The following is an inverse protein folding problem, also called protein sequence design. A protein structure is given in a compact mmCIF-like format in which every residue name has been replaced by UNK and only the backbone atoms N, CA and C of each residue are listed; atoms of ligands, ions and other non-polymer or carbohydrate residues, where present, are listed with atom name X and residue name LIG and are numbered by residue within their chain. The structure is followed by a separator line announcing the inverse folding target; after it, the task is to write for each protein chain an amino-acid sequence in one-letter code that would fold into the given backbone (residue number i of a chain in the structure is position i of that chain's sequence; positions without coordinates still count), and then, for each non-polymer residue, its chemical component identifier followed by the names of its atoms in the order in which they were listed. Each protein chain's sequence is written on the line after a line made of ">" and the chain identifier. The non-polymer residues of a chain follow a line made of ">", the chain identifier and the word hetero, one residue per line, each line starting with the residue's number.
data_IF_976443484522
#
_entry.id   IF_976443484522
#
_cell.length_a   1.000
_cell.length_b   1.000
_cell.length_c   1.000
_cell.angle_alpha   90.00
_cell.angle_beta   90.00
_cell.angle_gamma   90.00
#
_symmetry.space_group_name_H-M   'P 1'
#
loop_
_entity.id
_entity.type
_entity.pdbx_description
1 polymer ?
#
# COMPACT_ATOMS: atom_id res chain seq x y z
N UNK A 1 -56.81 -4.26 -76.03
CA UNK A 1 -56.11 -5.34 -75.50
C UNK A 1 -54.96 -4.06 -74.79
N UNK A 2 -55.82 -3.30 -73.41
CA UNK A 2 -54.63 -2.36 -72.63
C UNK A 2 -53.94 -2.97 -71.48
N UNK A 3 -52.66 -3.66 -70.98
CA UNK A 3 -52.24 -3.93 -69.79
C UNK A 3 -51.53 -2.64 -69.16
N UNK A 4 -52.02 -3.27 -67.99
CA UNK A 4 -51.88 -2.26 -66.34
C UNK A 4 -51.38 -2.46 -66.68
N UNK A 5 -49.68 -1.52 -65.86
CA UNK A 5 -48.64 -1.95 -65.24
C UNK A 5 -48.86 -1.13 -63.81
N UNK A 6 -49.29 -2.20 -63.11
CA UNK A 6 -49.08 -1.79 -61.59
C UNK A 6 -47.51 -1.47 -61.04
N UNK A 7 -47.30 -0.07 -60.69
CA UNK A 7 -46.28 0.33 -59.94
C UNK A 7 -45.75 -0.54 -58.77
N UNK A 8 -45.40 -1.16 -57.70
CA UNK A 8 -45.47 -1.32 -56.83
C UNK A 8 -44.22 -0.44 -55.74
N UNK A 9 -44.74 -0.03 -55.19
CA UNK A 9 -44.00 1.14 -54.20
C UNK A 9 -43.59 0.87 -53.12
N UNK A 10 -41.82 0.16 -52.96
CA UNK A 10 -41.53 -0.49 -51.78
C UNK A 10 -40.59 0.34 -50.85
N UNK A 11 -41.73 0.80 -49.81
CA UNK A 11 -41.00 1.61 -48.75
C UNK A 11 -40.40 0.97 -47.91
N UNK A 12 -39.10 1.63 -48.28
CA UNK A 12 -38.09 1.43 -47.33
C UNK A 12 -38.06 2.34 -45.77
N UNK A 13 -37.87 1.07 -44.56
CA UNK A 13 -38.47 1.56 -43.83
C UNK A 13 -36.45 1.49 -42.85
N UNK A 14 -36.14 2.75 -42.80
CA UNK A 14 -35.09 3.18 -41.76
C UNK A 14 -35.08 2.69 -40.61
N UNK A 15 -34.54 1.77 -40.03
CA UNK A 15 -34.82 1.79 -38.55
C UNK A 15 -33.00 2.35 -37.94
N UNK A 16 -33.58 3.35 -37.19
CA UNK A 16 -32.54 4.75 -37.10
C UNK A 16 -32.14 3.96 -35.50
N UNK A 17 -30.76 2.85 -35.19
CA UNK A 17 -30.33 2.50 -33.99
C UNK A 17 -29.95 3.64 -33.66
N UNK A 18 -31.02 4.00 -32.37
CA UNK A 18 -29.63 5.46 -31.41
C UNK A 18 -29.28 4.25 -30.44
N UNK A 19 -27.50 4.73 -30.66
CA UNK A 19 -26.55 4.17 -29.63
C UNK A 19 -26.77 4.85 -28.57
N UNK A 20 -27.60 4.99 -27.09
CA UNK A 20 -27.55 5.71 -26.13
C UNK A 20 -26.01 5.38 -25.61
N UNK A 21 -25.11 6.56 -25.71
CA UNK A 21 -23.79 6.59 -24.71
C UNK A 21 -24.24 6.83 -23.54
N UNK A 22 -23.73 6.18 -22.34
CA UNK A 22 -24.34 6.84 -21.25
C UNK A 22 -23.02 7.29 -21.04
N UNK A 23 -22.78 8.67 -20.26
CA UNK A 23 -21.21 8.90 -19.91
C UNK A 23 -21.01 8.59 -18.97
N UNK A 24 -19.67 7.42 -19.08
CA UNK A 24 -18.82 6.82 -17.95
C UNK A 24 -18.45 8.67 -17.29
N UNK A 25 -18.93 8.52 -16.07
CA UNK A 25 -18.88 9.25 -15.13
C UNK A 25 -17.36 8.63 -14.53
N UNK A 26 -16.05 8.93 -15.35
CA UNK A 26 -14.83 9.09 -14.34
C UNK A 26 -15.27 9.84 -13.09
N UNK A 27 -15.08 9.11 -11.95
CA UNK A 27 -15.03 9.13 -10.92
C UNK A 27 -13.16 10.08 -10.37
N UNK A 28 -12.75 10.54 -11.35
CA UNK A 28 -11.64 11.49 -10.52
C UNK A 28 -11.53 11.00 -8.99
N UNK A 29 -10.49 10.49 -8.73
CA UNK A 29 -10.44 10.18 -7.16
C UNK A 29 -9.70 11.39 -6.91
N UNK A 30 -10.77 12.51 -6.25
CA UNK A 30 -9.85 13.59 -5.81
C UNK A 30 -8.68 13.20 -4.45
N UNK A 31 -8.22 13.11 -4.73
CA UNK A 31 -6.17 12.46 -4.04
C UNK A 31 -6.15 12.81 -2.35
N UNK A 32 -7.61 12.65 -2.22
CA UNK A 32 -7.61 12.88 -0.98
C UNK A 32 -7.99 11.62 -0.23
N UNK A 33 -6.94 11.31 0.66
CA UNK A 33 -8.12 9.89 1.96
C UNK A 33 -8.84 10.10 2.63
N UNK A 34 -10.25 9.09 2.32
CA UNK A 34 -11.16 8.79 2.99
C UNK A 34 -10.60 9.08 4.00
N UNK A 35 -11.93 9.95 5.29
CA UNK A 35 -12.38 10.04 6.46
C UNK A 35 -12.12 8.46 7.17
N UNK A 36 -12.33 7.28 6.89
CA UNK A 36 -12.07 6.27 6.97
C UNK A 36 -10.38 5.84 7.28
N UNK A 37 -10.17 6.00 5.96
CA UNK A 37 -8.28 5.69 6.19
C UNK A 37 -7.40 6.52 6.98
N UNK A 38 -8.10 7.97 7.14
CA UNK A 38 -7.26 9.09 8.25
C UNK A 38 -7.69 8.19 9.47
N UNK A 39 -8.72 7.69 10.28
CA UNK A 39 -9.02 6.96 11.25
C UNK A 39 -7.87 5.98 11.34
N UNK A 40 -7.91 5.10 10.30
CA UNK A 40 -6.76 4.05 10.50
C UNK A 40 -5.52 4.46 10.36
N UNK A 41 -4.80 5.51 9.87
CA UNK A 41 -3.61 6.03 10.04
C UNK A 41 -3.64 6.61 11.51
N UNK A 42 -4.95 7.11 11.94
CA UNK A 42 -4.42 8.17 13.67
C UNK A 42 -4.49 6.75 14.53
N UNK A 43 -5.04 5.59 14.33
CA UNK A 43 -4.70 4.10 15.27
C UNK A 43 -3.54 3.46 14.79
N UNK A 44 -2.92 3.40 13.82
CA UNK A 44 -1.34 2.90 13.45
C UNK A 44 -0.75 4.02 14.31
N UNK A 45 -0.79 5.06 13.84
CA UNK A 45 0.20 6.23 14.79
C UNK A 45 0.00 5.94 16.50
N UNK A 46 -1.34 5.71 16.89
CA UNK A 46 -1.19 5.79 18.38
C UNK A 46 -0.89 4.39 18.74
N UNK A 47 -0.87 3.57 18.07
CA UNK A 47 -0.62 1.79 18.67
C UNK A 47 0.79 2.22 18.62
N UNK A 48 1.67 2.79 17.75
CA UNK A 48 2.92 2.78 17.56
C UNK A 48 3.33 4.00 18.36
N UNK A 49 2.78 5.22 18.83
CA UNK A 49 3.50 5.91 19.76
C UNK A 49 4.45 5.81 21.09
N UNK A 50 4.44 4.53 21.70
CA UNK A 50 5.36 3.89 22.60
C UNK A 50 6.71 3.83 22.22
N UNK A 51 6.87 4.04 20.88
CA UNK A 51 7.77 3.57 19.77
C UNK A 51 8.97 4.50 19.51
N UNK A 52 8.64 5.89 20.17
CA UNK A 52 9.63 7.06 19.86
C UNK A 52 11.18 6.69 20.61
N UNK A 53 10.70 5.66 21.69
CA UNK A 53 11.72 5.39 22.76
C UNK A 53 11.68 3.93 22.03
N UNK A 54 12.98 3.51 21.36
CA UNK A 54 13.35 2.96 20.61
C UNK A 54 13.50 1.13 21.62
N UNK A 55 13.86 1.62 23.24
CA UNK A 55 14.11 0.40 23.69
C UNK A 55 12.42 0.10 23.90
N UNK A 56 11.16 0.49 23.78
CA UNK A 56 9.58 -0.27 23.71
C UNK A 56 10.20 -0.74 23.12
N UNK A 57 10.15 -0.69 21.58
CA UNK A 57 10.46 -1.57 20.59
C UNK A 57 11.17 -2.55 20.60
N UNK A 58 12.26 -2.57 21.56
CA UNK A 58 13.20 -3.69 21.69
C UNK A 58 12.83 -4.88 22.39
N UNK A 59 11.99 -4.20 23.67
CA UNK A 59 11.31 -4.66 25.00
C UNK A 59 9.99 -5.25 24.74
N UNK A 60 9.06 -5.13 23.07
CA UNK A 60 8.04 -5.63 22.54
C UNK A 60 8.77 -6.93 21.54
N UNK A 61 9.81 -6.88 21.34
CA UNK A 61 10.56 -8.13 20.37
C UNK A 61 10.71 -7.80 18.87
N UNK A 62 10.80 -5.98 18.61
CA UNK A 62 11.58 -5.35 17.34
C UNK A 62 13.42 -5.94 17.57
N UNK A 63 13.55 -6.21 16.67
CA UNK A 63 15.01 -6.28 16.45
C UNK A 63 15.44 -5.76 15.04
N UNK A 64 17.21 -5.28 14.98
CA UNK A 64 17.81 -4.76 13.79
C UNK A 64 17.59 -5.26 12.88
N UNK A 65 16.77 -5.10 11.43
CA UNK A 65 16.37 -5.67 10.76
C UNK A 65 17.93 -6.08 9.44
N UNK A 66 19.01 -5.27 9.67
CA UNK A 66 19.81 -4.74 9.09
C UNK A 66 19.24 -4.27 7.80
N UNK A 67 18.87 -3.95 7.10
CA UNK A 67 18.01 -3.02 5.94
C UNK A 67 18.15 -1.41 6.30
N UNK A 68 18.53 -0.81 5.27
CA UNK A 68 18.85 0.59 6.12
C UNK A 68 19.35 1.12 4.03
N UNK A 69 18.28 2.08 3.98
CA UNK A 69 18.19 2.46 2.34
C UNK A 69 17.70 4.23 2.89
N UNK A 70 19.09 5.10 1.74
CA UNK A 70 18.71 6.35 1.69
C UNK A 70 17.02 6.64 1.11
N UNK A 71 16.24 7.90 1.98
CA UNK A 71 14.79 8.10 1.62
C UNK A 71 13.75 7.00 2.35
N UNK A 72 14.51 5.66 3.07
CA UNK A 72 13.83 4.74 3.45
C UNK A 72 13.80 4.67 5.06
N UNK A 73 15.18 4.80 5.51
CA UNK A 73 15.15 4.20 6.69
C UNK A 73 16.13 3.53 6.71
N UNK A 74 16.12 2.95 8.36
CA UNK A 74 16.20 1.68 8.92
C UNK A 74 15.34 1.09 9.40
N UNK A 75 15.24 -0.06 9.65
CA UNK A 75 14.24 -1.27 9.87
C UNK A 75 14.37 -2.23 10.64
N UNK A 76 13.89 -1.70 11.70
CA UNK A 76 13.52 -2.77 13.51
C UNK A 76 12.14 -3.50 13.10
N UNK A 77 12.39 -5.03 12.96
CA UNK A 77 11.70 -5.96 12.13
C UNK A 77 10.83 -7.15 14.12
N UNK A 78 9.73 -7.17 13.62
CA UNK A 78 9.25 -8.38 14.98
C UNK A 78 8.78 -9.38 14.25
N UNK A 79 9.44 -10.14 14.34
CA UNK A 79 9.43 -11.59 13.56
C UNK A 79 8.18 -12.40 13.96
N UNK A 80 7.33 -11.92 15.19
CA UNK A 80 6.46 -12.82 15.46
C UNK A 80 5.25 -12.26 14.75
N UNK A 81 5.11 -10.84 14.26
CA UNK A 81 3.99 -10.33 13.22
C UNK A 81 4.44 -10.61 12.01
N UNK A 82 5.90 -10.69 11.53
CA UNK A 82 6.12 -10.76 10.31
C UNK A 82 5.86 -12.64 9.42
N UNK A 83 5.43 -13.20 10.73
CA UNK A 83 5.25 -14.97 10.36
C UNK A 83 3.58 -15.34 10.77
N UNK A 84 2.77 -13.92 11.88
CA UNK A 84 1.62 -14.86 11.51
C UNK A 84 0.52 -14.45 10.68
N UNK A 85 0.99 -14.17 9.26
CA UNK A 85 0.42 -14.38 7.76
C UNK A 85 -0.88 -13.33 8.01
N UNK A 86 -0.87 -12.19 8.71
CA UNK A 86 -1.82 -11.22 8.87
C UNK A 86 -1.29 -9.93 9.00
N UNK A 87 -2.47 -8.86 8.29
CA UNK A 87 -2.05 -7.34 8.67
C UNK A 87 -2.99 -6.98 9.58
N UNK A 88 -1.86 -6.57 11.05
CA UNK A 88 -2.97 -5.53 11.52
C UNK A 88 -2.10 -4.46 11.74
N UNK A 89 -3.28 -3.52 11.23
CA UNK A 89 -2.90 -1.98 11.44
C UNK A 89 -2.38 -1.44 12.88
N UNK A 90 -2.35 -2.09 14.06
CA UNK A 90 -1.90 -1.40 14.62
C UNK A 90 -0.62 -2.33 15.67
N UNK A 91 -0.47 -3.43 14.63
CA UNK A 91 0.99 -4.43 14.70
C UNK A 91 1.58 -4.20 13.55
N UNK A 92 2.33 -3.02 13.26
CA UNK A 92 2.93 -3.19 12.40
C UNK A 92 4.11 -3.69 11.92
N UNK A 93 4.95 -5.02 10.99
CA UNK A 93 5.79 -5.73 11.09
C UNK A 93 7.14 -5.36 11.15
N UNK A 94 7.12 -3.43 10.77
CA UNK A 94 8.07 -3.29 10.78
C UNK A 94 8.18 -1.50 11.60
N UNK A 95 9.21 -1.12 12.07
CA UNK A 95 9.29 0.02 12.50
C UNK A 95 10.49 0.59 11.46
N UNK A 96 10.15 2.09 11.25
CA UNK A 96 10.84 2.75 10.15
C UNK A 96 11.89 3.95 11.08
N UNK A 97 12.91 3.81 11.21
CA UNK A 97 13.37 4.59 11.91
C UNK A 97 14.93 5.78 11.36
N UNK A 98 15.07 6.41 11.83
CA UNK A 98 16.41 7.52 11.33
C UNK A 98 17.62 6.74 11.74
N UNK A 99 17.74 5.87 12.66
CA UNK A 99 18.48 5.36 13.15
C UNK A 99 18.55 3.70 13.71
N UNK A 100 18.97 2.77 13.78
CA UNK A 100 18.66 1.42 14.62
C UNK A 100 19.70 0.85 15.43
N UNK A 101 20.83 1.69 15.86
CA UNK A 101 21.99 1.22 15.99
C UNK A 101 22.39 0.90 17.69
N UNK A 102 21.22 1.71 18.46
CA UNK A 102 20.36 1.33 19.73
C UNK A 102 21.63 2.34 20.43
N UNK A 103 22.71 2.49 19.67
CA UNK A 103 23.87 3.69 20.41
C UNK A 103 23.74 4.31 20.77
N UNK A 104 22.58 5.15 20.32
CA UNK A 104 22.01 6.73 21.10
C UNK A 104 21.08 6.58 21.38
N UNK A 105 20.51 6.27 22.28
CA UNK A 105 19.24 6.49 23.44
C UNK A 105 18.73 7.94 23.22
N UNK A 106 17.78 8.41 22.60
CA UNK A 106 16.86 9.58 22.59
C UNK A 106 17.58 9.84 20.98
N UNK A 107 18.50 9.23 20.20
CA UNK A 107 18.96 10.34 18.69
C UNK A 107 17.82 8.95 17.53
N UNK A 108 17.41 8.38 17.85
CA UNK A 108 16.58 7.39 16.89
C UNK A 108 14.77 8.03 16.72
N UNK A 109 14.96 8.32 15.30
CA UNK A 109 13.40 9.49 15.43
C UNK A 109 12.59 8.16 14.59
N UNK A 110 11.59 7.60 15.39
CA UNK A 110 10.58 7.27 14.83
C UNK A 110 9.74 7.87 13.56
N UNK A 111 9.94 7.00 12.28
CA UNK A 111 9.40 7.76 10.72
C UNK A 111 8.46 7.63 10.07
N UNK A 112 7.99 6.09 10.07
CA UNK A 112 6.82 5.57 9.95
C UNK A 112 6.88 4.28 10.42
N UNK A 113 5.85 3.38 9.98
CA UNK A 113 5.93 1.94 9.93
C UNK A 113 5.10 1.33 8.63
N UNK A 114 5.75 -0.14 8.57
CA UNK A 114 5.78 -0.94 7.17
C UNK A 114 4.96 -1.95 7.68
N UNK A 115 3.97 -2.25 7.17
CA UNK A 115 3.80 -3.77 6.76
C UNK A 115 3.93 -4.43 6.01
N UNK A 116 3.92 -6.14 6.33
CA UNK A 116 5.35 -7.10 5.30
C UNK A 116 3.98 -8.00 5.59
N UNK A 117 3.56 -8.71 4.41
CA UNK A 117 3.29 -10.00 4.42
C UNK A 117 4.08 -11.30 3.50
N UNK A 118 4.89 -12.11 4.11
CA UNK A 118 5.64 -12.72 3.80
C UNK A 118 5.32 -13.85 2.60
N UNK A 119 5.78 -13.98 1.61
CA UNK A 119 4.94 -15.09 0.82
C UNK A 119 5.77 -16.19 0.50
N UNK A 120 5.65 -17.50 0.57
CA UNK A 120 6.16 -18.94 0.19
C UNK A 120 6.98 -18.79 -1.37
N UNK A 121 8.68 -19.28 -1.08
CA UNK A 121 9.34 -19.53 -2.02
C UNK A 121 8.68 -20.06 -3.49
N UNK A 122 9.36 -19.74 -4.71
CA UNK A 122 10.17 -18.66 -4.95
C UNK A 122 9.94 -17.23 -4.55
N UNK A 123 8.29 -16.99 -4.84
CA UNK A 123 7.87 -16.09 -4.89
C UNK A 123 6.81 -15.58 -4.02
N UNK A 124 5.93 -14.36 -4.39
CA UNK A 124 4.43 -14.20 -3.80
C UNK A 124 3.60 -14.48 -4.88
N UNK A 125 3.35 -15.70 -5.71
CA UNK A 125 2.59 -16.63 -6.67
C UNK A 125 1.44 -17.08 -5.55
N UNK A 126 2.00 -17.26 -4.00
CA UNK A 126 0.84 -18.01 -3.35
C UNK A 126 -0.06 -17.04 -2.23
N UNK A 127 0.29 -15.13 -2.65
CA UNK A 127 -0.25 -14.43 -1.69
C UNK A 127 -1.10 -13.28 -3.14
N UNK A 128 -2.02 -12.85 -3.20
CA UNK A 128 -2.86 -11.54 -3.51
C UNK A 128 -2.06 -10.73 -2.71
N UNK A 129 -2.33 -9.49 -3.38
CA UNK A 129 -1.87 -8.12 -2.71
C UNK A 129 -2.82 -8.07 -1.48
N UNK A 130 -2.19 -7.62 -0.42
CA UNK A 130 -2.88 -7.65 0.97
C UNK A 130 -4.13 -6.93 1.37
N UNK A 131 -4.94 -6.68 1.82
CA UNK A 131 -5.66 -5.74 2.21
C UNK A 131 -5.00 -4.71 3.06
N UNK A 132 -4.65 -3.13 3.23
CA UNK A 132 -4.08 -2.54 3.83
C UNK A 132 -5.08 -1.64 4.46
N UNK A 133 -4.98 -0.37 4.48
CA UNK A 133 -5.92 0.98 4.67
C UNK A 133 -6.98 0.95 3.54
N UNK A 134 -7.96 1.29 4.43
CA UNK A 134 -9.35 1.07 3.59
C UNK A 134 -9.01 2.58 2.61
N UNK A 135 -9.22 2.05 0.70
CA UNK A 135 -9.20 2.82 -0.06
C UNK A 135 -8.71 2.56 -1.28
N UNK A 136 -7.89 3.31 -2.24
CA UNK A 136 -7.34 2.39 -3.13
C UNK A 136 -5.86 3.32 -2.92
N UNK A 137 -5.43 3.93 -2.13
CA UNK A 137 -4.49 4.78 -2.17
C UNK A 137 -2.93 3.51 -1.77
N UNK A 138 -3.31 2.82 -0.77
CA UNK A 138 -2.11 2.18 -0.28
C UNK A 138 -1.21 1.65 -1.84
N UNK A 139 0.04 2.04 -1.72
CA UNK A 139 1.13 1.79 -2.87
C UNK A 139 2.24 0.33 -2.14
N UNK A 140 1.66 -0.69 -2.26
CA UNK A 140 1.95 -1.82 -1.85
C UNK A 140 3.03 -2.54 -3.21
N UNK A 141 4.35 -2.76 -2.66
CA UNK A 141 5.19 -3.37 -3.27
C UNK A 141 5.42 -4.77 -3.29
N UNK A 142 6.11 -5.19 -3.73
CA UNK A 142 6.33 -6.08 -4.41
C UNK A 142 7.94 -6.43 -3.99
N UNK A 143 8.37 -6.92 -2.61
CA UNK A 143 10.28 -7.08 -2.64
C UNK A 143 10.13 -8.57 -2.85
N UNK A 144 11.26 -8.73 -3.69
CA UNK A 144 11.55 -10.32 -4.18
C UNK A 144 12.48 -10.86 -3.07
N UNK A 145 12.65 -10.34 -2.05
CA UNK A 145 13.79 -10.57 -0.99
C UNK A 145 15.33 -10.69 -1.17
N UNK A 146 16.19 -11.26 -0.65
CA UNK A 146 17.23 -11.60 -0.74
C UNK A 146 17.43 -13.32 -0.36
N UNK A 147 17.50 -14.33 -0.98
CA UNK A 147 17.79 -15.56 -0.61
C UNK A 147 19.13 -15.89 -0.04
N UNK A 148 20.22 -15.61 -0.48
CA UNK A 148 21.34 -15.78 -0.06
C UNK A 148 21.71 -14.88 1.35
N UNK A 149 20.57 -13.88 1.61
CA UNK A 149 20.45 -13.09 3.24
C UNK A 149 19.50 -13.95 4.05
N UNK A 150 18.50 -15.24 3.53
CA UNK A 150 17.96 -15.52 4.00
C UNK A 150 16.55 -14.76 4.36
N UNK A 151 16.31 -13.70 3.29
CA UNK A 151 15.13 -12.90 3.47
C UNK A 151 14.32 -13.33 2.17
N UNK A 152 12.88 -13.77 2.84
CA UNK A 152 12.35 -14.50 1.97
C UNK A 152 11.32 -13.23 1.29
N UNK A 153 10.74 -13.15 -0.23
CA UNK A 153 9.88 -12.39 -0.84
C UNK A 153 8.72 -11.71 -0.26
N UNK A 154 8.10 -10.80 0.28
CA UNK A 154 7.38 -10.23 0.49
C UNK A 154 6.60 -8.91 -0.08
N UNK A 155 5.22 -9.06 0.48
CA UNK A 155 4.62 -7.57 0.28
C UNK A 155 4.92 -7.02 0.87
N UNK A 156 5.51 -5.64 0.58
CA UNK A 156 5.50 -4.19 1.67
C UNK A 156 4.54 -2.74 1.25
N UNK A 157 4.05 -2.37 2.75
CA UNK A 157 3.27 -1.27 2.51
C UNK A 157 4.20 -0.20 4.02
N UNK A 158 4.29 0.61 3.36
CA UNK A 158 5.22 1.96 4.52
C UNK A 158 4.00 2.92 4.08
N UNK A 159 3.92 3.56 5.80
CA UNK A 159 3.20 4.36 6.27
C UNK A 159 3.60 5.48 7.18
N UNK A 160 4.01 6.25 6.12
CA UNK A 160 4.51 7.66 6.84
C UNK A 160 4.06 8.49 7.92
N UNK A 161 3.69 7.72 9.06
CA UNK A 161 2.75 8.28 10.03
C UNK A 161 3.01 9.03 10.90
N UNK A 162 4.87 9.22 10.86
CA UNK A 162 5.42 10.00 11.95
C UNK A 162 6.13 10.97 10.96
N UNK A 163 6.66 10.97 10.24
CA UNK A 163 7.38 11.94 8.99
C UNK A 163 6.52 12.20 7.94
N UNK A 164 6.34 13.24 7.89
CA UNK A 164 5.78 13.77 6.44
C UNK A 164 6.49 13.41 5.11
N UNK A 165 5.94 13.07 4.36
CA UNK A 165 6.41 12.49 2.72
C UNK A 165 5.46 13.25 1.86
N UNK A 166 6.24 14.24 1.52
CA UNK A 166 6.00 14.99 0.12
C UNK A 166 5.13 14.19 -1.22
N UNK A 167 6.09 13.53 -1.48
CA UNK A 167 5.40 12.20 -2.52
C UNK A 167 3.54 11.74 -2.25
N UNK A 168 3.28 11.05 -0.49
CA UNK A 168 2.09 11.02 -0.43
C UNK A 168 2.69 9.58 0.90
N UNK A 169 1.55 10.10 1.48
CA UNK A 169 1.86 8.88 3.12
C UNK A 169 2.09 6.95 2.78
N UNK A 170 2.03 6.58 1.39
CA UNK A 170 2.14 5.07 1.30
C UNK A 170 3.16 5.00 0.52
N UNK A 171 3.78 6.04 -0.26
CA UNK A 171 5.12 6.28 -1.14
C UNK A 171 6.42 5.73 -0.62
N UNK A 172 7.28 4.71 -0.97
CA UNK A 172 7.73 4.23 -0.25
C UNK A 172 9.03 5.09 0.10
N UNK A 173 9.70 5.88 -0.74
CA UNK A 173 10.28 6.57 -0.89
C UNK A 173 10.27 8.06 -0.43
N UNK A 174 11.00 8.73 1.23
CA UNK A 174 10.75 9.89 1.38
C UNK A 174 11.87 11.12 0.76
N UNK A 175 11.82 12.08 -0.11
CA UNK A 175 12.77 12.53 0.06
C UNK A 175 13.01 13.77 0.58
N UNK A 176 12.38 13.59 2.00
CA UNK A 176 12.62 14.57 3.19
C UNK A 176 13.47 14.21 4.42
N UNK A 177 13.57 12.92 3.96
CA UNK A 177 14.60 11.70 5.34
C UNK A 177 15.63 11.41 4.20
N UNK A 178 16.60 11.50 4.98
CA UNK A 178 18.45 10.35 4.55
C UNK A 178 18.32 9.25 4.34
#
# INVERSE_FOLDING_TARGET
>A
MSLLFRKSIMTSVIATLALSVTPVHIVEADGRLSSKTLKELAQARRATAKYHDISNAIADGYTNANFVAPGIGCHMINFAYAFDDAIDLHKPELLVYSDCSGTALGQSELRAVEYSLICAMPGCTDKEIPEGFTGDHDAWELFPGDISAGIPPQWTLHAWVWRHNPEGIFVKVNPAVD
#
